data_IF_572445306930
#
_entry.id   IF_572445306930
#
_cell.length_a   1.000
_cell.length_b   1.000
_cell.length_c   1.000
_cell.angle_alpha   90.00
_cell.angle_beta   90.00
_cell.angle_gamma   90.00
#
_symmetry.space_group_name_H-M   'P 1'
#
loop_
_entity.id
_entity.type
_entity.pdbx_description
1 polymer ?
#
# COMPACT_ATOMS: atom_id res chain seq x y z
N UNK A 1 0.86 -14.12 6.52
CA UNK A 1 2.31 -12.63 6.91
C UNK A 1 3.33 -14.50 6.20
N UNK A 2 3.91 -15.33 6.71
CA UNK A 2 4.61 -16.53 5.96
C UNK A 2 4.41 -16.49 4.83
N UNK A 3 3.96 -17.26 4.24
CA UNK A 3 3.05 -16.89 3.06
C UNK A 3 3.88 -15.61 1.62
N UNK A 4 3.05 -14.77 2.24
CA UNK A 4 3.56 -13.31 1.78
C UNK A 4 5.09 -13.27 2.10
N UNK A 5 5.73 -13.16 3.28
CA UNK A 5 6.80 -13.04 2.96
C UNK A 5 7.63 -13.94 2.07
N UNK A 6 7.75 -15.14 2.13
CA UNK A 6 8.26 -16.13 1.24
C UNK A 6 7.64 -15.84 -0.20
N UNK A 7 6.43 -15.89 -0.88
CA UNK A 7 6.08 -15.27 -2.06
C UNK A 7 6.99 -14.19 -2.68
N UNK A 8 7.07 -12.73 -1.90
CA UNK A 8 7.99 -11.60 -1.94
C UNK A 8 8.99 -11.83 -2.57
N UNK A 9 9.66 -12.75 -1.30
CA UNK A 9 11.41 -13.08 -1.43
C UNK A 9 11.95 -14.13 -2.37
N UNK A 10 10.87 -14.74 -2.88
CA UNK A 10 10.63 -15.71 -3.90
C UNK A 10 10.86 -15.17 -5.22
N UNK A 11 9.67 -13.78 -5.11
CA UNK A 11 9.66 -13.38 -6.63
C UNK A 11 10.20 -11.66 -6.48
N UNK A 12 11.11 -11.29 -5.96
CA UNK A 12 11.98 -10.19 -5.90
C UNK A 12 12.74 -10.22 -7.28
N UNK A 13 12.42 -8.97 -7.67
CA UNK A 13 13.35 -8.87 -8.90
C UNK A 13 14.49 -8.01 -8.42
N UNK A 14 15.50 -8.13 -8.21
CA UNK A 14 17.47 -6.95 -8.53
C UNK A 14 16.97 -5.77 -9.20
N UNK A 15 17.77 -4.85 -9.13
CA UNK A 15 17.90 -3.85 -10.29
C UNK A 15 18.29 -4.95 -11.23
N UNK A 16 19.16 -5.84 -11.69
CA UNK A 16 19.34 -6.63 -12.64
C UNK A 16 18.18 -6.58 -13.37
N UNK A 17 17.16 -6.97 -13.01
CA UNK A 17 16.00 -7.44 -13.40
C UNK A 17 15.66 -9.20 -13.52
N UNK A 18 16.83 -9.61 -12.37
CA UNK A 18 16.96 -11.01 -12.57
C UNK A 18 15.78 -11.37 -10.90
N UNK A 19 15.68 -12.27 -10.64
CA UNK A 19 14.94 -12.66 -9.56
C UNK A 19 15.58 -13.37 -9.00
N UNK A 20 16.49 -12.89 -8.08
CA UNK A 20 17.19 -13.48 -6.94
C UNK A 20 16.88 -13.13 -5.30
N UNK A 21 17.04 -14.08 -4.64
CA UNK A 21 16.91 -13.90 -3.12
C UNK A 21 18.40 -13.35 -2.92
N UNK A 22 18.15 -12.22 -1.87
CA UNK A 22 19.73 -11.81 -1.42
C UNK A 22 19.35 -10.10 -0.59
N UNK A 23 20.46 -9.94 0.17
CA UNK A 23 20.47 -9.01 0.94
C UNK A 23 20.39 -7.36 0.10
N UNK A 24 20.75 -7.55 -0.98
CA UNK A 24 20.62 -6.52 -2.28
C UNK A 24 19.68 -5.83 -2.79
N UNK A 25 18.27 -7.24 -2.59
CA UNK A 25 17.18 -6.59 -3.07
C UNK A 25 16.23 -5.97 -1.53
N UNK A 26 16.71 -6.49 -0.92
CA UNK A 26 16.40 -5.38 0.48
C UNK A 26 16.50 -4.71 1.14
N UNK A 27 17.90 -4.60 1.01
CA UNK A 27 19.02 -3.11 1.68
C UNK A 27 18.47 -1.86 1.32
N UNK A 28 17.65 -1.13 2.33
CA UNK A 28 17.27 0.38 2.03
C UNK A 28 18.26 0.77 1.89
N UNK A 29 19.84 0.58 2.16
CA UNK A 29 20.57 1.83 1.90
C UNK A 29 21.30 1.94 0.32
N UNK A 30 20.28 1.17 -0.21
CA UNK A 30 20.71 0.77 -2.08
C UNK A 30 19.79 0.64 -2.77
N UNK A 31 18.52 0.31 -1.80
CA UNK A 31 17.58 0.51 -2.55
C UNK A 31 16.54 0.73 -1.81
N UNK A 32 16.10 2.23 -1.83
CA UNK A 32 15.25 2.74 -0.93
C UNK A 32 13.77 2.71 -1.69
N UNK A 33 13.05 3.30 -1.50
CA UNK A 33 11.39 3.82 -2.06
C UNK A 33 11.32 4.17 -3.82
N UNK A 34 12.20 5.34 -3.49
CA UNK A 34 12.29 5.62 -4.99
C UNK A 34 12.91 4.74 -6.48
N UNK A 35 13.84 4.18 -5.43
CA UNK A 35 14.30 3.58 -6.39
C UNK A 35 14.22 2.19 -7.09
N UNK A 36 12.79 1.67 -5.57
CA UNK A 36 12.13 0.66 -6.47
C UNK A 36 11.04 0.57 -7.29
N UNK A 37 10.19 1.88 -6.97
CA UNK A 37 9.41 2.79 -8.07
C UNK A 37 9.74 2.88 -9.13
N UNK A 38 11.17 3.11 -9.22
CA UNK A 38 11.26 3.83 -10.76
C UNK A 38 11.89 2.31 -10.99
N UNK A 39 12.51 1.48 -10.46
CA UNK A 39 13.01 -0.37 -11.01
C UNK A 39 11.23 -0.82 -12.02
N UNK A 40 10.30 -0.57 -11.50
CA UNK A 40 9.01 -1.15 -12.05
C UNK A 40 8.53 -0.17 -12.67
N UNK A 41 8.53 1.50 -12.94
CA UNK A 41 8.28 2.04 -13.66
C UNK A 41 9.08 2.00 -15.09
N UNK A 42 10.54 1.42 -14.76
CA UNK A 42 11.63 1.01 -16.07
C UNK A 42 11.12 -0.02 -16.89
N UNK A 43 10.23 -0.98 -16.27
CA UNK A 43 9.58 -2.04 -16.68
C UNK A 43 10.66 -3.68 -16.21
N UNK A 44 11.07 -3.45 -15.10
CA UNK A 44 11.88 -4.73 -14.57
C UNK A 44 11.46 -5.46 -13.78
N UNK A 45 10.13 -4.92 -13.77
CA UNK A 45 9.38 -5.75 -12.08
C UNK A 45 8.01 -5.42 -12.90
N UNK A 46 7.11 -7.01 -13.35
CA UNK A 46 5.65 -6.98 -13.86
C UNK A 46 4.56 -6.58 -12.50
N UNK A 47 5.23 -6.39 -11.42
CA UNK A 47 4.35 -5.83 -10.42
C UNK A 47 5.01 -5.37 -9.30
N UNK A 48 4.32 -4.98 -8.48
CA UNK A 48 4.50 -3.74 -7.38
C UNK A 48 4.04 -3.88 -6.52
N UNK A 49 3.83 -4.34 -4.80
CA UNK A 49 3.28 -3.85 -3.91
C UNK A 49 3.05 -2.27 -3.51
N UNK A 50 2.35 -1.39 -3.46
CA UNK A 50 2.00 -0.68 -3.54
C UNK A 50 0.64 0.25 -3.19
N UNK A 51 0.30 1.46 -2.75
CA UNK A 51 -1.01 1.76 -2.98
C UNK A 51 -1.31 3.01 -4.30
N UNK A 52 -2.77 3.64 -4.55
CA UNK A 52 -2.49 4.75 -5.74
C UNK A 52 -1.83 5.59 -5.51
N UNK A 53 -1.07 6.22 -4.33
CA UNK A 53 -0.09 7.08 -4.09
C UNK A 53 0.59 6.95 -5.30
N UNK A 54 1.16 5.72 -5.75
CA UNK A 54 2.75 5.79 -6.17
C UNK A 54 2.42 5.98 -7.90
N UNK A 55 0.82 6.43 -8.41
CA UNK A 55 1.13 6.53 -9.76
C UNK A 55 1.45 7.51 -10.09
N UNK A 56 1.62 8.99 -9.55
CA UNK A 56 2.53 10.23 -10.18
C UNK A 56 3.44 9.72 -10.11
N UNK A 57 4.46 8.78 -9.10
CA UNK A 57 5.76 8.93 -9.66
C UNK A 57 6.08 7.90 -10.53
N UNK A 58 5.21 6.78 -10.47
CA UNK A 58 5.24 5.95 -12.05
C UNK A 58 4.89 7.00 -13.73
N UNK A 59 4.20 7.71 -13.06
CA UNK A 59 3.53 8.41 -14.51
C UNK A 59 4.91 9.95 -14.56
N UNK A 60 5.85 10.01 -13.69
CA UNK A 60 6.74 10.94 -14.06
C UNK A 60 7.65 10.40 -14.86
N UNK A 61 7.85 9.21 -14.73
CA UNK A 61 9.28 8.12 -15.37
C UNK A 61 8.67 7.74 -16.39
N UNK A 62 7.59 7.13 -16.92
CA UNK A 62 6.62 6.40 -17.99
C UNK A 62 5.24 6.63 -17.70
N UNK A 63 4.41 7.60 -18.08
CA UNK A 63 3.48 8.16 -18.98
C UNK A 63 2.52 7.32 -19.21
N UNK A 64 2.84 6.39 -20.32
CA UNK A 64 2.02 5.59 -20.97
C UNK A 64 1.89 4.32 -19.96
N UNK A 65 2.84 3.76 -19.44
CA UNK A 65 2.71 2.58 -18.27
C UNK A 65 1.86 3.09 -17.53
N UNK A 66 2.05 4.40 -16.72
CA UNK A 66 1.27 4.74 -15.74
C UNK A 66 -0.21 4.61 -15.99
N UNK A 67 -0.72 4.97 -17.08
CA UNK A 67 -2.33 5.03 -17.74
C UNK A 67 -2.73 3.44 -17.70
N UNK A 68 -1.85 2.22 -18.07
CA UNK A 68 -2.28 1.15 -17.95
C UNK A 68 -2.34 0.22 -16.38
N UNK A 69 -1.67 0.89 -15.48
CA UNK A 69 -1.43 0.37 -13.96
C UNK A 69 -3.56 -0.24 -13.53
N UNK A 70 -3.20 -1.44 -12.75
CA UNK A 70 -4.73 -1.44 -12.42
C UNK A 70 -4.03 -2.35 -10.57
N UNK A 71 -4.51 -2.30 -9.97
CA UNK A 71 -4.51 -3.10 -8.46
C UNK A 71 -5.25 -4.43 -8.72
N UNK A 72 -4.01 -5.14 -8.25
CA UNK A 72 -4.87 -6.52 -7.84
C UNK A 72 -5.03 -6.89 -6.25
N UNK A 73 -5.42 -7.99 -6.01
CA UNK A 73 -5.17 -8.53 -4.33
C UNK A 73 -4.21 -9.50 -4.37
N UNK A 74 -3.66 -9.71 -3.21
CA UNK A 74 -2.71 -10.28 -2.95
C UNK A 74 -3.05 -11.41 -2.76
N UNK A 75 -3.16 -12.83 -3.17
CA UNK A 75 -3.70 -13.87 -2.82
C UNK A 75 -2.80 -15.14 -1.90
N UNK A 76 -3.40 -15.41 -1.30
CA UNK A 76 -2.34 -16.73 -0.15
C UNK A 76 -3.39 -17.63 0.22
N UNK A 77 -2.71 -18.67 0.06
CA UNK A 77 -2.84 -20.29 0.07
C UNK A 77 -3.08 -20.45 1.37
N UNK A 78 -4.54 -20.30 2.04
CA UNK A 78 -5.12 -20.52 3.38
C UNK A 78 -6.38 -21.00 3.46
N UNK A 79 -6.59 -21.88 4.50
CA UNK A 79 -8.04 -22.96 4.39
C UNK A 79 -8.50 -21.98 5.96
N UNK A 80 -9.69 -22.58 5.30
CA UNK A 80 -10.93 -21.59 6.30
C UNK A 80 -10.70 -21.27 7.68
N UNK A 81 -9.79 -22.77 8.13
CA UNK A 81 -9.65 -22.99 9.57
C UNK A 81 -8.69 -21.85 10.05
N UNK A 82 -7.49 -21.65 9.06
CA UNK A 82 -6.94 -20.45 9.03
C UNK A 82 -6.92 -19.13 9.82
N UNK A 83 -8.50 -18.96 9.56
CA UNK A 83 -8.83 -17.65 9.66
C UNK A 83 -9.66 -17.76 10.73
N UNK A 84 -9.49 -16.75 11.82
CA UNK A 84 -10.01 -16.56 13.09
C UNK A 84 -10.53 -15.47 13.43
N UNK A 85 -11.22 -14.57 12.79
CA UNK A 85 -11.43 -13.30 12.11
C UNK A 85 -13.34 -13.68 12.12
N UNK A 86 -14.55 -13.29 12.82
CA UNK A 86 -15.52 -13.42 12.72
C UNK A 86 -15.97 -13.07 10.95
N UNK A 87 -16.64 -13.74 10.43
CA UNK A 87 -17.24 -13.27 9.22
C UNK A 87 -16.53 -12.92 7.83
N UNK A 88 -14.92 -13.32 8.19
CA UNK A 88 -13.87 -13.29 7.21
C UNK A 88 -13.79 -14.75 6.52
N UNK A 89 -13.81 -14.28 5.44
CA UNK A 89 -13.78 -16.12 4.18
C UNK A 89 -12.80 -15.95 3.29
N UNK A 90 -11.94 -16.90 2.93
CA UNK A 90 -10.81 -17.34 2.60
C UNK A 90 -10.88 -16.41 0.97
N UNK A 91 -12.03 -16.46 0.28
CA UNK A 91 -12.32 -15.80 -0.64
C UNK A 91 -12.84 -14.48 -0.85
N UNK A 92 -12.96 -13.94 0.36
CA UNK A 92 -12.98 -12.41 1.13
C UNK A 92 -11.78 -11.86 0.86
N UNK A 93 -10.82 -12.51 1.39
CA UNK A 93 -9.46 -12.06 1.94
C UNK A 93 -8.66 -11.92 0.59
N UNK A 94 -8.35 -13.19 -0.68
CA UNK A 94 -8.34 -13.53 -1.86
C UNK A 94 -8.88 -12.10 -2.68
N UNK A 95 -10.03 -11.94 -2.76
CA UNK A 95 -10.67 -11.10 -3.52
C UNK A 95 -10.85 -9.70 -2.98
N UNK A 96 -10.25 -9.43 -2.08
CA UNK A 96 -10.05 -7.99 -1.69
C UNK A 96 -8.57 -7.10 -1.35
N UNK A 97 -8.87 -5.90 -1.53
CA UNK A 97 -7.41 -5.26 -1.19
C UNK A 97 -7.57 -4.49 -0.34
N UNK A 98 -6.37 -4.28 0.85
CA UNK A 98 -6.35 -3.06 1.87
C UNK A 98 -7.16 -1.79 1.08
N UNK A 99 -7.58 -1.61 2.29
CA UNK A 99 -8.13 -0.07 2.66
C UNK A 99 -8.29 0.65 3.80
N UNK A 100 -7.73 1.66 3.89
CA UNK A 100 -7.43 2.52 5.21
C UNK A 100 -7.53 3.80 5.00
N UNK A 101 -8.16 4.75 5.86
CA UNK A 101 -7.70 6.04 5.91
C UNK A 101 -6.14 6.30 6.78
N UNK A 102 -5.43 6.86 5.68
CA UNK A 102 -4.34 6.87 6.08
C UNK A 102 -3.72 8.39 6.43
N UNK A 103 -4.76 9.30 6.34
CA UNK A 103 -4.32 10.51 6.70
C UNK A 103 -5.31 11.67 7.41
N UNK A 104 -4.72 12.36 7.62
CA UNK A 104 -6.54 13.00 8.30
C UNK A 104 -6.17 14.29 8.46
N UNK A 105 -6.94 15.78 8.62
CA UNK A 105 -6.55 16.56 9.01
C UNK A 105 -7.26 17.10 10.62
N UNK A 106 -6.64 17.41 11.33
CA UNK A 106 -6.47 18.25 12.65
C UNK A 106 -6.33 19.70 12.75
N UNK A 107 -7.19 20.49 13.45
CA UNK A 107 -7.43 21.75 13.70
C UNK A 107 -6.88 21.59 15.00
N UNK A 108 -5.28 23.03 15.24
CA UNK A 108 -4.98 22.76 16.40
C UNK A 108 -5.75 23.97 17.49
N UNK A 109 -6.20 22.98 18.33
CA UNK A 109 -7.00 23.94 19.24
C UNK A 109 -6.19 24.92 20.37
N UNK A 110 -5.14 24.98 20.21
CA UNK A 110 -4.05 26.04 20.80
C UNK A 110 -4.32 27.51 20.29
N UNK A 111 -4.73 27.21 18.87
CA UNK A 111 -4.68 28.40 18.35
C UNK A 111 -5.78 29.51 18.58
N UNK A 112 -6.15 31.29 18.10
CA UNK A 112 -7.16 31.72 18.15
C UNK A 112 -8.12 30.99 17.21
N UNK A 113 -9.50 31.55 18.24
CA UNK A 113 -10.76 31.36 17.48
C UNK A 113 -10.75 31.77 15.89
N UNK A 114 -10.25 32.65 15.55
CA UNK A 114 -10.14 33.65 14.36
C UNK A 114 -9.49 32.32 13.28
N UNK A 115 -8.06 31.72 13.67
CA UNK A 115 -7.30 31.15 13.05
C UNK A 115 -8.05 29.91 13.08
N UNK A 116 -8.48 28.90 14.12
CA UNK A 116 -9.40 27.87 14.23
C UNK A 116 -10.74 27.87 13.00
N UNK A 117 -11.41 29.15 12.95
CA UNK A 117 -12.09 29.14 12.23
C UNK A 117 -12.03 29.57 10.71
N UNK A 118 -10.64 30.02 10.58
CA UNK A 118 -10.11 29.91 8.79
C UNK A 118 -10.13 28.53 8.50
N UNK A 119 -9.30 27.80 9.51
CA UNK A 119 -8.57 26.34 9.31
C UNK A 119 -9.82 25.88 8.50
N UNK A 120 -11.07 25.67 9.32
CA UNK A 120 -12.46 24.98 9.19
C UNK A 120 -12.45 25.40 7.84
N UNK A 121 -12.89 26.59 7.85
CA UNK A 121 -13.36 26.92 6.24
C UNK A 121 -12.57 26.76 4.86
N UNK A 122 -11.20 26.96 5.41
CA UNK A 122 -10.85 26.57 3.94
C UNK A 122 -10.67 24.67 3.64
N UNK A 123 -11.42 24.37 5.05
CA UNK A 123 -11.17 22.32 4.86
C UNK A 123 -13.09 22.43 4.10
N UNK A 124 -13.83 23.22 4.78
CA UNK A 124 -15.07 23.09 4.02
C UNK A 124 -15.08 23.49 2.44
N UNK A 125 -14.07 24.35 2.55
CA UNK A 125 -13.80 24.59 0.35
C UNK A 125 -12.93 23.91 -0.04
N UNK A 126 -12.18 23.36 0.73
CA UNK A 126 -11.41 21.37 0.07
C UNK A 126 -11.94 21.19 -0.50
N UNK A 127 -13.24 20.78 0.28
CA UNK A 127 -14.26 19.56 0.09
C UNK A 127 -15.56 19.72 -0.63
N UNK A 128 -16.01 20.81 -0.62
CA UNK A 128 -17.16 21.38 -1.41
C UNK A 128 -16.74 22.00 -2.65
N UNK A 129 -15.46 22.54 -2.95
CA UNK A 129 -15.85 23.22 -4.10
C UNK A 129 -15.35 22.76 -5.17
N UNK A 130 -15.78 22.89 -6.73
CA UNK A 130 -14.85 22.05 -7.52
C UNK A 130 -13.86 22.22 -7.82
N UNK A 131 -13.05 23.47 -7.57
CA UNK A 131 -11.83 23.86 -7.49
C UNK A 131 -10.87 22.38 -6.40
N UNK A 132 -11.41 22.84 -5.16
CA UNK A 132 -10.78 21.68 -4.12
C UNK A 132 -10.98 20.26 -4.10
N UNK A 133 -11.93 20.07 -4.65
CA UNK A 133 -12.00 18.22 -5.22
C UNK A 133 -11.26 17.86 -6.57
N UNK A 134 -11.31 19.04 -7.50
CA UNK A 134 -10.26 18.56 -8.68
C UNK A 134 -8.82 18.13 -7.66
N UNK A 135 -8.52 18.86 -6.87
CA UNK A 135 -7.43 19.39 -6.24
C UNK A 135 -6.97 17.79 -5.59
N UNK A 136 -8.08 17.15 -4.53
CA UNK A 136 -8.03 16.36 -3.61
C UNK A 136 -7.82 15.01 -4.66
N UNK A 137 -8.65 15.08 -5.70
CA UNK A 137 -8.80 13.86 -6.67
C UNK A 137 -8.09 13.60 -7.47
N UNK A 138 -7.52 14.93 -8.63
CA UNK A 138 -6.45 14.55 -9.37
C UNK A 138 -5.46 15.10 -8.98
N UNK A 139 -4.98 15.66 -8.17
CA UNK A 139 -3.21 16.24 -7.78
C UNK A 139 -3.13 15.77 -6.75
N UNK A 140 -3.85 15.20 -5.62
CA UNK A 140 -3.59 14.65 -4.26
C UNK A 140 -3.97 13.27 -4.34
N UNK A 141 -4.33 12.95 -5.43
CA UNK A 141 -4.68 11.53 -6.16
C UNK A 141 -5.41 10.67 -4.61
N UNK A 142 -6.47 11.52 -3.83
CA UNK A 142 -6.97 10.81 -3.10
C UNK A 142 -7.98 10.11 -3.21
N UNK A 143 -8.88 9.08 -2.86
CA UNK A 143 -10.30 8.79 -3.28
C UNK A 143 -11.55 9.30 -2.20
N UNK A 144 -12.43 9.94 -2.54
CA UNK A 144 -13.36 10.36 -2.05
C UNK A 144 -14.42 9.10 -0.93
N UNK A 145 -14.72 8.97 -0.01
CA UNK A 145 -15.08 8.15 0.78
C UNK A 145 -16.37 7.63 -0.12
N UNK A 146 -17.44 8.66 -1.00
CA UNK A 146 -18.00 8.58 -1.77
C UNK A 146 -17.98 8.38 -2.90
N UNK A 147 -16.96 8.64 -3.71
CA UNK A 147 -16.73 8.09 -5.10
C UNK A 147 -17.03 6.63 -5.69
N UNK A 148 -18.06 6.64 -6.77
CA UNK A 148 -18.46 5.13 -7.50
C UNK A 148 -18.15 5.37 -8.54
N UNK A 149 -18.33 3.92 -9.43
CA UNK A 149 -17.50 3.91 -10.41
C UNK A 149 -18.08 5.16 -11.54
N UNK A 150 -19.51 5.57 -11.50
CA UNK A 150 -19.44 6.49 -12.68
C UNK A 150 -19.10 7.83 -13.30
N UNK A 151 -18.02 8.12 -12.15
CA UNK A 151 -16.84 9.11 -11.90
C UNK A 151 -15.42 8.35 -12.41
N UNK A 152 -15.05 9.14 -13.56
CA UNK A 152 -13.85 8.27 -14.05
C UNK A 152 -12.77 9.48 -13.77
N UNK A 153 -12.03 8.43 -12.68
CA UNK A 153 -10.55 9.44 -12.20
C UNK A 153 -9.47 9.32 -12.88
N UNK A 154 -8.62 10.30 -13.47
CA UNK A 154 -7.41 10.35 -14.05
C UNK A 154 -6.68 9.21 -13.48
N UNK A 155 -6.24 9.08 -12.52
CA UNK A 155 -5.63 8.21 -12.17
C UNK A 155 -6.04 6.50 -11.30
N UNK A 156 -5.59 5.47 -13.05
CA UNK A 156 -6.56 4.38 -12.78
C UNK A 156 -6.34 3.76 -11.54
N UNK A 157 -5.08 3.93 -11.09
CA UNK A 157 -5.45 2.64 -9.50
C UNK A 157 -6.32 3.35 -8.40
N UNK A 158 -6.87 5.27 -8.71
CA UNK A 158 -7.95 5.30 -8.12
C UNK A 158 -9.46 4.67 -8.66
N UNK A 159 -9.43 4.38 -9.77
CA UNK A 159 -10.77 3.62 -10.63
C UNK A 159 -10.43 2.29 -9.83
N UNK A 160 -9.06 1.80 -9.78
CA UNK A 160 -9.37 0.72 -9.50
C UNK A 160 -9.56 0.12 -7.89
N UNK A 161 -9.15 1.43 -6.93
CA UNK A 161 -10.16 1.53 -5.34
C UNK A 161 -10.96 1.32 -5.48
N UNK A 162 -11.61 2.56 -6.50
CA UNK A 162 -13.16 2.90 -6.47
C UNK A 162 -14.15 1.35 -6.77
N UNK A 163 -13.74 0.65 -7.89
CA UNK A 163 -13.93 -0.60 -7.99
C UNK A 163 -14.18 -1.94 -6.98
N UNK A 164 -13.22 -1.94 -6.41
CA UNK A 164 -13.31 -2.50 -5.15
C UNK A 164 -14.04 -2.07 -4.03
N UNK A 165 -13.54 -0.76 -3.75
CA UNK A 165 -14.93 -0.37 -2.40
C UNK A 165 -16.26 -0.60 -3.06
N UNK A 166 -16.57 -0.12 -4.38
CA UNK A 166 -18.13 -0.61 -4.90
C UNK A 166 -18.82 -1.76 -5.23
N UNK A 167 -17.51 -3.14 -4.91
CA UNK A 167 -18.25 -4.28 -4.94
C UNK A 167 -17.94 -4.55 -3.42
N UNK A 168 -17.41 -4.24 -2.79
CA UNK A 168 -17.41 -4.67 -1.20
C UNK A 168 -16.00 -6.29 -0.96
N UNK A 169 -15.24 -5.00 -1.80
CA UNK A 169 -13.88 -5.94 -2.16
C UNK A 169 -12.61 -5.66 -1.42
N UNK A 170 -13.26 -4.73 -0.88
CA UNK A 170 -12.02 -3.99 0.73
C UNK A 170 -12.19 -4.54 2.25
N UNK A 171 -11.27 -4.88 2.61
CA UNK A 171 -10.55 -5.01 3.89
C UNK A 171 -9.96 -3.74 4.75
N UNK A 172 -10.68 -3.67 5.79
CA UNK A 172 -9.78 -2.71 7.04
C UNK A 172 -8.21 -2.97 7.15
N UNK A 173 -7.46 -2.27 7.00
CA UNK A 173 -5.98 -2.50 7.88
C UNK A 173 -6.41 -1.93 9.33
N UNK A 174 -5.85 -2.90 10.12
CA UNK A 174 -5.91 -3.10 11.62
C UNK A 174 -4.67 -2.80 12.12
N UNK A 175 -3.69 -2.56 11.00
CA UNK A 175 -2.68 -1.52 11.74
C UNK A 175 -2.43 -0.67 12.57
N UNK A 176 -3.39 0.02 12.60
CA UNK A 176 -3.77 1.16 13.27
C UNK A 176 -3.66 0.95 14.68
N UNK A 177 -4.10 0.03 15.42
CA UNK A 177 -4.58 -1.35 16.77
C UNK A 177 -3.33 -1.72 17.24
N UNK A 178 -1.95 -1.58 16.49
CA UNK A 178 -1.20 -1.66 16.68
C UNK A 178 0.37 -0.90 17.77
N UNK A 179 0.67 -0.82 18.28
CA UNK A 179 2.06 -0.51 18.84
C UNK A 179 2.98 0.07 17.98
N UNK A 180 3.21 1.31 17.69
CA UNK A 180 4.11 1.81 16.97
C UNK A 180 5.25 1.28 16.54
N UNK A 181 5.89 1.12 17.85
CA UNK A 181 7.22 -0.49 17.77
C UNK A 181 7.22 -1.56 17.21
N UNK A 182 5.69 -1.92 17.34
CA UNK A 182 5.59 -3.43 16.27
C UNK A 182 6.12 -3.21 14.53
N UNK A 183 5.49 -1.96 14.12
CA UNK A 183 5.81 -1.92 12.57
C UNK A 183 7.29 -2.17 12.63
N UNK A 184 7.98 -0.76 13.51
CA UNK A 184 9.51 -0.42 12.99
C UNK A 184 10.29 -1.69 14.00
N UNK A 185 10.20 -2.24 14.93
CA UNK A 185 11.28 -2.97 15.46
C UNK A 185 11.00 -4.21 15.34
N UNK A 186 9.49 -4.81 14.94
CA UNK A 186 9.33 -5.81 15.02
C UNK A 186 9.07 -6.77 13.93
N UNK A 187 8.45 -5.68 12.61
CA UNK A 187 8.55 -6.18 11.30
C UNK A 187 10.01 -5.94 10.78
N UNK A 188 10.05 -4.80 10.64
CA UNK A 188 11.15 -3.76 10.24
C UNK A 188 12.44 -4.92 10.57
N UNK A 189 12.94 -4.38 12.07
CA UNK A 189 14.40 -4.50 12.52
C UNK A 189 14.66 -6.44 12.36
N UNK A 190 13.42 -6.95 12.78
CA UNK A 190 13.38 -8.42 13.02
C UNK A 190 12.93 -9.20 12.04
N UNK A 191 12.12 -9.42 11.59
CA UNK A 191 12.14 -10.11 10.16
C UNK A 191 12.76 -9.76 9.00
N UNK A 192 12.88 -7.89 8.47
CA UNK A 192 13.12 -7.68 7.25
C UNK A 192 14.96 -8.03 7.56
N UNK A 193 15.62 -7.20 8.69
CA UNK A 193 17.03 -7.81 8.71
C UNK A 193 17.94 -8.33 9.28
N UNK A 194 17.20 -9.35 9.86
CA UNK A 194 17.95 -10.80 10.33
C UNK A 194 17.22 -11.81 9.12
N UNK A 195 15.99 -11.99 8.64
CA UNK A 195 15.72 -12.88 7.83
C UNK A 195 16.24 -12.92 6.51
N UNK A 196 16.00 -11.32 6.02
CA UNK A 196 16.19 -10.64 4.64
C UNK A 196 17.69 -10.55 4.11
N UNK A 197 18.27 -10.45 5.31
CA UNK A 197 19.79 -10.18 5.38
C UNK A 197 20.65 -11.53 4.77
N UNK A 198 19.86 -12.72 5.36
CA UNK A 198 20.64 -14.20 5.27
C UNK A 198 20.30 -15.02 3.79
N UNK A 199 20.38 -14.81 2.65
CA UNK A 199 20.31 -15.10 1.41
C UNK A 199 19.77 -16.87 1.69
N UNK A 200 20.92 -17.82 2.14
CA UNK A 200 20.68 -19.04 2.49
C UNK A 200 19.94 -19.37 3.59
N UNK A 201 19.29 -18.47 4.21
CA UNK A 201 18.08 -18.81 5.14
C UNK A 201 16.75 -18.50 5.01
N UNK A 202 16.67 -18.42 3.70
CA UNK A 202 15.39 -18.01 3.12
C UNK A 202 14.40 -19.32 2.72
N UNK A 203 14.29 -19.92 3.52
CA UNK A 203 12.64 -21.20 3.44
C UNK A 203 11.72 -20.75 4.60
N UNK A 204 10.93 -21.23 3.81
CA UNK A 204 9.10 -21.08 4.52
C UNK A 204 9.92 -21.16 6.41
N UNK A 205 10.19 -22.77 6.58
CA UNK A 205 10.62 -22.71 7.82
C UNK A 205 11.32 -21.74 8.61
N UNK A 206 12.61 -21.27 8.34
CA UNK A 206 13.06 -20.34 8.68
C UNK A 206 12.23 -18.90 8.81
N UNK A 207 11.62 -18.82 7.89
CA UNK A 207 10.32 -17.24 7.88
C UNK A 207 9.47 -17.51 9.37
N UNK A 208 9.06 -18.73 8.87
CA UNK A 208 8.15 -19.48 9.91
C UNK A 208 8.71 -18.89 11.62
N UNK A 209 9.58 -19.53 12.07
CA UNK A 209 10.82 -19.56 13.23
C UNK A 209 10.32 -17.82 13.21
N UNK A 210 11.08 -17.49 12.57
CA UNK A 210 11.15 -15.85 12.58
C UNK A 210 9.81 -15.11 12.59
N UNK A 211 8.78 -15.14 12.59
CA UNK A 211 7.43 -14.76 13.05
C UNK A 211 7.25 -15.08 13.92
N UNK A 212 6.84 -16.42 14.54
CA UNK A 212 6.73 -16.53 15.51
C UNK A 212 7.34 -16.38 16.60
N UNK A 213 8.97 -16.57 17.08
CA UNK A 213 9.26 -16.11 17.86
C UNK A 213 8.62 -14.47 18.14
#
# INVERSE_FOLDING_TARGET
>A
MVQELDMLSSYTAGPSGKVERGSEYINSTVTGYDQAVQTFAEGKAMFIKQGNWVYGTIAGVDADKASRLTMLPMKVNLEQSDISAEGVTVDKMNSSIPEFVSQYYVINKKDSEEEQKAAEDFLVWLYTSDTGKDYITNKFAFVPFNADESEKLENPLSNSLVYYMSNDLVMGNDFDAFPESWGLNTIGATIQEQLFTNPDQWDENTIRTGVED
#
